data_IF_262748340446
#
_entry.id   IF_262748340446
#
_cell.length_a   1.000
_cell.length_b   1.000
_cell.length_c   1.000
_cell.angle_alpha   90.00
_cell.angle_beta   90.00
_cell.angle_gamma   90.00
#
_symmetry.space_group_name_H-M   'P 1'
#
loop_
_entity.id
_entity.type
_entity.pdbx_description
1 polymer ?
#
# COMPACT_ATOMS: atom_id res chain seq x y z
N UNK A 1 -15.36 24.86 -56.30
CA UNK A 1 -16.64 25.22 -55.23
C UNK A 1 -17.34 24.42 -54.47
N UNK A 2 -17.87 24.09 -53.94
CA UNK A 2 -17.44 24.84 -52.28
C UNK A 2 -17.72 23.51 -51.73
N UNK A 3 -17.14 24.00 -50.15
CA UNK A 3 -17.65 22.59 -49.21
C UNK A 3 -18.87 23.97 -48.24
N UNK A 4 -20.06 23.16 -47.59
CA UNK A 4 -20.67 23.65 -46.37
C UNK A 4 -20.10 23.82 -45.16
N UNK A 5 -19.45 24.93 -44.70
CA UNK A 5 -18.87 25.51 -43.62
C UNK A 5 -19.48 24.85 -42.49
N UNK A 6 -19.00 24.20 -41.55
CA UNK A 6 -18.82 23.98 -39.55
C UNK A 6 -19.54 25.35 -39.41
N UNK A 7 -20.71 24.87 -38.13
CA UNK A 7 -21.52 25.60 -37.74
C UNK A 7 -20.98 25.45 -36.22
N UNK A 8 -19.88 26.39 -36.08
CA UNK A 8 -18.50 26.21 -34.77
C UNK A 8 -18.43 27.51 -34.06
N UNK A 9 -20.27 28.38 -34.20
CA UNK A 9 -20.72 29.38 -33.70
C UNK A 9 -21.63 29.04 -32.33
N UNK A 10 -22.18 28.00 -32.01
CA UNK A 10 -23.08 27.87 -31.25
C UNK A 10 -22.22 27.67 -29.63
N UNK A 11 -20.87 27.52 -29.56
CA UNK A 11 -19.85 26.82 -28.81
C UNK A 11 -19.21 27.84 -27.74
N UNK A 12 -19.25 29.09 -28.70
CA UNK A 12 -18.42 30.47 -27.71
C UNK A 12 -19.45 30.86 -26.99
N UNK A 13 -20.61 31.30 -27.49
CA UNK A 13 -21.60 31.89 -26.46
C UNK A 13 -21.95 31.08 -25.38
N UNK A 14 -21.69 29.82 -25.71
CA UNK A 14 -22.22 28.72 -24.19
C UNK A 14 -21.06 28.92 -23.31
N UNK A 15 -19.84 29.01 -23.89
CA UNK A 15 -18.49 29.16 -23.03
C UNK A 15 -18.64 30.19 -22.47
N UNK A 16 -18.84 31.27 -23.24
CA UNK A 16 -19.14 32.81 -22.65
C UNK A 16 -20.20 33.15 -21.25
N UNK A 17 -20.72 32.29 -21.58
CA UNK A 17 -22.19 32.77 -20.51
C UNK A 17 -22.50 31.85 -19.42
N UNK A 18 -21.78 30.91 -20.01
CA UNK A 18 -20.88 29.89 -18.52
C UNK A 18 -19.85 30.30 -17.85
N UNK A 19 -18.97 31.33 -18.35
CA UNK A 19 -17.74 32.07 -17.85
C UNK A 19 -18.85 33.03 -17.17
N UNK A 20 -19.72 34.01 -17.27
CA UNK A 20 -19.88 34.99 -16.79
C UNK A 20 -20.84 34.32 -15.39
N UNK A 21 -21.12 32.90 -15.99
CA UNK A 21 -22.33 32.64 -14.45
C UNK A 21 -21.40 31.57 -13.40
N UNK A 22 -20.04 31.82 -13.64
CA UNK A 22 -19.23 31.10 -13.03
C UNK A 22 -18.54 32.41 -12.15
N UNK A 23 -18.41 33.44 -12.67
CA UNK A 23 -17.81 34.50 -11.93
C UNK A 23 -18.80 35.46 -11.33
N UNK A 24 -20.66 35.11 -11.20
CA UNK A 24 -20.80 35.75 -10.68
C UNK A 24 -21.42 35.04 -9.44
N UNK A 25 -20.71 33.43 -9.25
CA UNK A 25 -21.17 32.63 -8.10
C UNK A 25 -20.06 32.65 -6.98
N UNK A 26 -20.23 33.53 -6.05
CA UNK A 26 -19.65 33.43 -4.84
C UNK A 26 -19.53 31.95 -4.38
N UNK A 27 -18.60 31.18 -5.20
CA UNK A 27 -18.57 29.41 -5.11
C UNK A 27 -17.90 29.54 -3.80
N UNK A 28 -17.63 28.86 -2.82
CA UNK A 28 -16.69 28.46 -1.59
C UNK A 28 -15.33 27.88 -2.65
N UNK A 29 -14.47 28.04 -1.81
CA UNK A 29 -12.93 27.83 -2.34
C UNK A 29 -12.66 25.86 -2.75
N UNK A 30 -14.04 25.36 -2.91
CA UNK A 30 -13.79 23.95 -2.93
C UNK A 30 -14.73 23.53 -4.16
N UNK A 31 -15.18 24.31 -5.01
CA UNK A 31 -16.12 24.02 -6.37
C UNK A 31 -15.55 22.84 -7.30
N UNK A 32 -16.61 22.04 -8.33
CA UNK A 32 -15.96 20.94 -8.72
C UNK A 32 -16.84 20.69 -10.18
N UNK A 33 -16.26 20.36 -11.29
CA UNK A 33 -17.00 20.42 -12.48
C UNK A 33 -16.43 18.99 -13.57
N UNK A 34 -17.71 17.85 -13.76
CA UNK A 34 -17.51 17.08 -15.10
C UNK A 34 -17.81 17.42 -16.48
N UNK A 35 -17.20 16.91 -17.25
CA UNK A 35 -16.93 17.02 -18.71
C UNK A 35 -17.82 15.34 -19.31
N UNK A 36 -19.23 15.43 -18.61
CA UNK A 36 -19.51 14.04 -19.39
C UNK A 36 -21.19 15.18 -20.82
N UNK A 37 -21.52 14.55 -21.49
CA UNK A 37 -22.14 15.18 -22.63
C UNK A 37 -23.87 15.31 -22.43
N UNK A 38 -24.16 14.91 -21.22
CA UNK A 38 -25.78 15.19 -20.89
C UNK A 38 -26.17 15.59 -19.26
N UNK A 39 -24.82 15.21 -18.46
CA UNK A 39 -25.21 15.17 -16.81
C UNK A 39 -24.72 16.57 -16.09
N UNK A 40 -24.83 18.03 -17.00
CA UNK A 40 -24.00 18.97 -16.50
C UNK A 40 -24.69 19.75 -15.22
N UNK A 41 -26.08 19.35 -14.42
CA UNK A 41 -26.89 19.72 -13.57
C UNK A 41 -26.49 19.05 -12.37
N UNK A 42 -26.24 19.77 -11.61
CA UNK A 42 -26.98 19.04 -9.92
C UNK A 42 -25.40 18.31 -9.19
N UNK A 43 -25.25 18.97 -8.03
CA UNK A 43 -24.38 18.62 -6.76
C UNK A 43 -23.04 18.22 -7.01
N UNK A 44 -22.31 18.87 -5.31
CA UNK A 44 -20.97 19.46 -4.89
C UNK A 44 -20.74 18.87 -3.99
N UNK A 45 -20.03 17.60 -4.12
CA UNK A 45 -18.93 17.43 -2.47
C UNK A 45 -17.70 16.66 -3.21
N UNK A 46 -17.50 15.72 -4.05
CA UNK A 46 -16.31 15.20 -4.82
C UNK A 46 -15.26 14.97 -6.07
N UNK A 47 -13.91 15.59 -5.64
CA UNK A 47 -13.11 15.60 -6.26
C UNK A 47 -12.50 14.54 -6.64
N UNK A 48 -13.28 14.10 -8.33
CA UNK A 48 -12.35 13.00 -8.55
C UNK A 48 -12.17 13.81 -10.00
N UNK A 49 -10.91 14.31 -10.46
CA UNK A 49 -10.93 14.35 -12.07
C UNK A 49 -10.60 13.77 -12.79
N UNK A 50 -10.52 12.18 -12.28
CA UNK A 50 -10.41 11.33 -13.36
C UNK A 50 -10.62 9.87 -12.95
N UNK A 51 -12.28 9.74 -12.91
CA UNK A 51 -12.31 8.17 -12.57
C UNK A 51 -12.30 7.59 -14.08
N UNK A 52 -11.62 6.17 -14.16
CA UNK A 52 -11.57 5.76 -15.39
C UNK A 52 -12.75 5.46 -16.12
N UNK A 53 -13.73 5.73 -15.75
CA UNK A 53 -15.32 5.34 -16.60
C UNK A 53 -15.53 5.87 -17.26
N UNK A 54 -15.06 6.18 -18.42
CA UNK A 54 -15.85 6.37 -19.95
C UNK A 54 -17.11 6.51 -20.38
N UNK A 55 -17.63 5.29 -19.50
CA UNK A 55 -18.98 5.39 -19.80
C UNK A 55 -19.79 4.34 -18.45
N UNK A 56 -20.49 5.09 -17.27
CA UNK A 56 -20.96 4.02 -16.79
C UNK A 56 -22.79 4.63 -16.66
N UNK A 57 -23.81 3.63 -16.08
CA UNK A 57 -24.76 4.13 -16.47
C UNK A 57 -25.11 4.24 -15.16
N UNK A 58 -24.25 3.79 -13.76
CA UNK A 58 -24.82 4.19 -12.44
C UNK A 58 -24.79 5.41 -12.47
N UNK A 59 -26.17 5.87 -11.73
CA UNK A 59 -25.97 7.28 -10.72
C UNK A 59 -25.19 8.12 -10.19
N UNK A 60 -24.88 9.47 -10.47
CA UNK A 60 -23.47 9.38 -9.05
C UNK A 60 -23.55 9.26 -7.99
N UNK A 61 -25.10 9.56 -7.23
CA UNK A 61 -24.82 8.75 -5.78
C UNK A 61 -24.82 7.25 -5.42
N UNK A 62 -24.90 6.68 -6.96
CA UNK A 62 -24.02 5.11 -6.49
C UNK A 62 -22.75 5.07 -6.72
N UNK A 63 -22.26 5.92 -7.26
CA UNK A 63 -21.12 5.71 -7.32
C UNK A 63 -20.12 6.59 -6.06
N UNK A 64 -20.48 7.79 -5.73
CA UNK A 64 -19.97 8.17 -4.08
C UNK A 64 -20.38 7.05 -3.52
N UNK A 65 -21.47 6.11 -3.13
CA UNK A 65 -21.75 5.61 -2.10
C UNK A 65 -20.64 4.17 -2.33
N UNK A 66 -20.23 3.94 -3.45
CA UNK A 66 -19.59 2.98 -4.04
C UNK A 66 -17.96 3.26 -3.49
N UNK A 67 -17.63 4.87 -3.36
CA UNK A 67 -16.61 5.07 -3.20
C UNK A 67 -15.84 5.19 -1.82
N UNK A 68 -17.37 5.47 -1.09
CA UNK A 68 -17.33 5.66 0.32
C UNK A 68 -16.92 4.66 0.90
N UNK A 69 -17.97 3.87 0.69
CA UNK A 69 -18.08 2.07 1.31
C UNK A 69 -16.27 1.38 1.31
N UNK A 70 -16.17 1.76 0.01
CA UNK A 70 -15.12 1.22 -0.36
C UNK A 70 -13.28 1.70 0.59
N UNK A 71 -13.84 2.96 1.07
CA UNK A 71 -12.80 3.53 1.80
C UNK A 71 -13.16 3.08 3.01
N UNK A 72 -14.38 2.80 3.37
CA UNK A 72 -14.87 2.76 5.29
C UNK A 72 -14.89 1.16 5.64
N UNK A 73 -14.21 0.07 4.06
CA UNK A 73 -14.00 -1.49 4.37
C UNK A 73 -12.99 -1.25 5.07
N UNK A 74 -12.99 -2.49 6.40
CA UNK A 74 -11.66 -2.46 6.35
C UNK A 74 -10.73 -3.30 5.59
N UNK A 75 -11.06 -4.55 5.26
CA UNK A 75 -10.41 -5.26 4.04
C UNK A 75 -11.20 -4.80 2.91
N UNK A 76 -10.77 -4.54 1.43
CA UNK A 76 -11.11 -4.13 0.24
C UNK A 76 -11.81 -6.09 0.03
N UNK A 77 -13.30 -5.96 -0.44
CA UNK A 77 -13.89 -6.80 -0.81
C UNK A 77 -14.84 -6.30 -1.41
N UNK A 78 -14.68 -6.46 -3.61
CA UNK A 78 -15.10 -6.31 -4.15
C UNK A 78 -16.69 -6.88 -4.42
N UNK A 79 -17.22 -7.98 -3.84
CA UNK A 79 -18.19 -8.65 -3.59
C UNK A 79 -19.15 -8.28 -2.40
N UNK A 80 -17.93 -8.10 -1.04
CA UNK A 80 -19.07 -7.18 -0.23
C UNK A 80 -19.76 -5.61 -0.21
N UNK A 81 -18.82 -4.79 -0.92
CA UNK A 81 -18.85 -3.84 -1.36
C UNK A 81 -19.60 -4.00 -2.56
N UNK A 82 -19.64 -4.62 -3.29
CA UNK A 82 -20.96 -4.78 -4.28
C UNK A 82 -22.53 -5.29 -3.89
N UNK A 83 -22.75 -5.86 -2.95
CA UNK A 83 -23.50 -6.48 -1.89
C UNK A 83 -24.03 -5.05 -1.33
N UNK A 84 -23.08 -4.64 -0.89
CA UNK A 84 -23.36 -3.24 -0.03
C UNK A 84 -24.08 -2.16 -0.11
N UNK A 85 -23.19 -1.55 -1.11
CA UNK A 85 -23.61 -0.80 -2.51
C UNK A 85 -25.41 -1.16 -3.67
N UNK A 86 -25.54 -2.15 -3.23
CA UNK A 86 -26.78 -2.53 -4.26
C UNK A 86 -26.49 -3.17 -5.64
N UNK A 87 -25.36 -3.15 -5.97
CA UNK A 87 -25.02 -2.73 -7.47
C UNK A 87 -24.19 -4.18 -7.95
N UNK A 88 -24.24 -4.71 -8.99
CA UNK A 88 -24.04 -6.05 -9.71
C UNK A 88 -22.28 -6.00 -10.18
N UNK A 89 -21.98 -7.10 -9.81
CA UNK A 89 -20.10 -7.73 -10.36
C UNK A 89 -19.86 -7.19 -11.91
N UNK A 90 -20.46 -6.06 -12.34
CA UNK A 90 -20.33 -5.92 -13.67
C UNK A 90 -19.15 -5.23 -13.99
N UNK A 91 -18.38 -4.84 -15.19
CA UNK A 91 -16.97 -4.06 -15.79
C UNK A 91 -16.91 -2.84 -14.83
N UNK A 92 -18.35 -2.48 -14.97
CA UNK A 92 -17.56 -1.02 -14.12
C UNK A 92 -17.74 -1.31 -12.47
N UNK A 93 -18.01 -1.73 -12.09
CA UNK A 93 -17.58 -2.07 -10.65
C UNK A 93 -16.38 -3.00 -10.33
N UNK A 94 -15.93 -3.62 -11.14
CA UNK A 94 -14.80 -4.35 -11.21
C UNK A 94 -13.77 -3.32 -11.76
N UNK A 95 -13.97 -2.62 -12.74
CA UNK A 95 -12.76 -1.39 -13.39
C UNK A 95 -12.51 -0.12 -11.93
N UNK A 96 -13.64 0.39 -11.23
CA UNK A 96 -13.93 1.22 -10.11
C UNK A 96 -13.08 0.93 -9.18
N UNK A 97 -13.54 -0.62 -8.32
CA UNK A 97 -12.65 -1.32 -7.69
C UNK A 97 -10.60 -1.09 -7.61
N UNK A 98 -10.93 -1.68 -8.96
CA UNK A 98 -9.65 -2.36 -9.20
C UNK A 98 -8.69 -0.61 -9.24
N UNK A 99 -9.44 0.26 -9.86
CA UNK A 99 -8.72 1.98 -9.51
C UNK A 99 -8.74 2.51 -8.36
N UNK A 100 -9.60 1.87 -7.55
CA UNK A 100 -9.55 2.34 -6.00
C UNK A 100 -8.82 1.96 -5.56
N UNK A 101 -8.59 0.46 -5.55
CA UNK A 101 -7.37 -0.29 -5.05
C UNK A 101 -5.59 -0.47 -5.82
N UNK A 102 -5.84 0.18 -6.86
CA UNK A 102 -4.23 0.68 -7.04
C UNK A 102 -3.75 2.05 -6.98
N UNK A 103 -4.87 2.87 -6.29
CA UNK A 103 -4.30 4.65 -6.15
C UNK A 103 -4.08 4.03 -4.77
N UNK A 104 -5.11 3.30 -3.68
CA UNK A 104 -4.17 3.04 -2.51
C UNK A 104 -2.89 2.70 -2.51
N UNK A 105 -2.58 1.60 -3.14
CA UNK A 105 -1.56 1.00 -3.24
C UNK A 105 -0.43 1.65 -3.52
N UNK A 106 -0.38 2.47 -4.65
CA UNK A 106 0.20 3.29 -4.82
C UNK A 106 1.08 4.63 -4.03
N UNK A 107 -0.24 4.81 -3.57
CA UNK A 107 0.17 5.88 -2.77
C UNK A 107 0.87 5.70 -1.62
N UNK A 108 0.48 3.77 -1.26
CA UNK A 108 0.88 3.57 0.09
C UNK A 108 2.55 3.42 -0.39
N UNK A 109 2.94 3.05 -1.55
CA UNK A 109 4.15 2.34 -1.73
C UNK A 109 4.96 4.02 -1.99
N UNK A 110 4.50 4.87 -2.16
CA UNK A 110 5.18 6.01 -2.56
C UNK A 110 5.51 6.53 -1.02
N UNK A 111 4.66 6.67 0.05
CA UNK A 111 4.45 6.67 1.53
C UNK A 111 5.73 5.94 1.92
N UNK A 112 5.77 4.77 1.80
CA UNK A 112 6.40 3.80 2.96
C UNK A 112 8.03 4.25 1.67
N UNK A 113 8.06 4.58 0.75
CA UNK A 113 9.29 4.63 0.38
C UNK A 113 10.12 6.60 0.71
N UNK A 114 9.34 7.11 1.61
CA UNK A 114 9.91 8.25 1.99
C UNK A 114 9.86 8.29 3.31
N UNK A 115 9.58 6.96 4.14
CA UNK A 115 9.85 6.74 5.43
C UNK A 115 10.64 6.36 5.88
N UNK A 116 11.45 7.22 7.02
CA UNK A 116 12.43 6.43 7.63
C UNK A 116 12.21 6.42 8.97
N UNK A 117 13.06 5.30 9.42
CA UNK A 117 13.24 4.53 10.55
C UNK A 117 14.51 4.71 11.58
N UNK A 118 14.54 4.69 12.67
CA UNK A 118 15.41 4.75 13.49
C UNK A 118 15.19 4.52 14.86
N UNK A 119 16.53 4.83 15.50
CA UNK A 119 16.35 3.62 17.00
C UNK A 119 16.54 2.49 17.06
N UNK A 120 15.43 1.60 18.34
CA UNK A 120 15.48 -0.09 17.76
C UNK A 120 14.49 -0.55 16.63
N UNK A 121 15.12 -1.38 16.09
CA UNK A 121 13.99 -1.97 14.67
C UNK A 121 13.65 -3.30 15.01
N UNK A 122 13.04 -3.89 14.98
CA UNK A 122 13.17 -5.61 14.26
C UNK A 122 12.98 -5.93 12.75
N UNK A 123 13.49 -6.58 12.33
CA UNK A 123 14.05 -7.17 11.23
C UNK A 123 13.60 -8.66 10.95
N UNK A 124 13.06 -9.02 9.86
CA UNK A 124 12.88 -10.13 9.78
C UNK A 124 11.65 -10.12 8.18
N UNK A 125 11.87 -11.28 7.75
CA UNK A 125 11.32 -12.54 6.59
C UNK A 125 9.99 -13.52 6.91
N UNK A 126 8.62 -13.05 5.85
CA UNK A 126 8.05 -14.17 5.89
C UNK A 126 7.58 -14.40 4.56
N UNK A 127 6.50 -15.31 4.15
CA UNK A 127 6.30 -15.69 3.10
C UNK A 127 4.63 -15.78 3.11
N UNK A 128 4.34 -15.61 1.95
CA UNK A 128 2.65 -15.95 1.93
C UNK A 128 2.67 -17.19 0.42
N UNK A 129 2.20 -17.95 0.67
CA UNK A 129 2.46 -18.94 -0.25
C UNK A 129 1.26 -18.80 -1.07
N UNK A 130 1.71 -19.02 -2.49
CA UNK A 130 0.81 -18.71 -3.73
C UNK A 130 0.29 -19.75 -4.34
N UNK A 131 0.65 -20.29 -4.75
CA UNK A 131 -0.05 -22.18 -5.17
C UNK A 131 0.77 -23.53 -4.82
N UNK A 132 0.74 -24.66 -5.11
CA UNK A 132 1.73 -25.99 -4.82
C UNK A 132 1.15 -26.28 -6.53
N UNK A 133 2.36 -26.55 -7.16
CA UNK A 133 2.66 -26.90 -8.72
C UNK A 133 3.46 -28.55 -8.21
N UNK A 134 2.70 -29.30 -8.91
CA UNK A 134 3.30 -31.15 -8.68
C UNK A 134 3.70 -31.23 -7.56
N UNK A 135 5.30 -31.40 -6.92
CA UNK A 135 5.72 -31.16 -5.69
C UNK A 135 6.38 -29.60 -5.07
N UNK A 136 6.24 -28.99 -5.85
CA UNK A 136 7.03 -27.61 -5.51
C UNK A 136 5.72 -26.57 -4.88
N UNK A 137 6.19 -25.84 -4.03
CA UNK A 137 5.15 -24.64 -3.15
C UNK A 137 6.06 -23.55 -3.94
N UNK A 138 5.12 -22.50 -4.35
CA UNK A 138 5.72 -21.02 -4.91
C UNK A 138 5.07 -20.68 -3.89
N UNK A 139 5.84 -19.58 -3.30
CA UNK A 139 5.97 -18.24 -2.06
C UNK A 139 6.26 -17.00 -2.88
N UNK A 140 5.25 -16.11 -2.54
CA UNK A 140 5.80 -14.36 -2.70
C UNK A 140 6.70 -14.40 -1.14
N UNK A 141 7.82 -14.20 -0.84
CA UNK A 141 8.32 -13.54 0.20
C UNK A 141 8.77 -12.31 0.19
N UNK A 142 8.13 -11.99 1.72
CA UNK A 142 7.92 -10.81 2.45
C UNK A 142 9.71 -10.46 3.20
N UNK A 143 9.99 -8.97 3.10
CA UNK A 143 11.07 -8.41 4.01
C UNK A 143 10.39 -7.07 4.92
N UNK A 144 10.70 -6.94 5.80
CA UNK A 144 10.56 -5.55 6.55
C UNK A 144 11.34 -5.50 7.81
N UNK A 145 10.85 -4.24 8.18
CA UNK A 145 11.18 -3.58 8.87
C UNK A 145 10.34 -2.72 10.12
N UNK A 146 10.12 -2.81 11.33
CA UNK A 146 9.50 -2.47 12.34
C UNK A 146 10.41 -1.77 13.11
N UNK A 147 9.99 -0.06 13.31
CA UNK A 147 10.72 0.56 14.70
C UNK A 147 9.84 0.50 15.89
N UNK A 148 10.69 0.08 17.01
CA UNK A 148 9.69 -0.36 17.85
C UNK A 148 9.81 1.60 18.51
N UNK A 149 8.10 1.43 19.07
CA UNK A 149 7.51 2.55 19.59
C UNK A 149 9.12 3.00 20.72
N UNK A 150 9.17 4.35 20.70
CA UNK A 150 9.30 5.15 21.65
C UNK A 150 7.90 5.74 22.28
N UNK A 151 7.58 6.36 22.81
CA UNK A 151 6.59 6.53 23.87
C UNK A 151 5.53 7.74 22.99
N UNK A 152 4.41 6.83 22.65
CA UNK A 152 3.20 7.40 21.77
C UNK A 152 2.89 7.27 20.76
N UNK A 153 3.87 6.94 19.85
CA UNK A 153 3.82 6.65 18.54
C UNK A 153 3.25 5.64 18.00
N UNK A 154 2.83 5.59 16.75
CA UNK A 154 2.37 4.04 15.73
C UNK A 154 3.72 3.72 15.61
N UNK A 155 3.83 2.24 15.65
CA UNK A 155 5.09 2.09 15.14
C UNK A 155 5.33 1.96 13.59
N UNK A 156 6.07 2.76 12.75
CA UNK A 156 6.77 2.38 11.59
C UNK A 156 7.23 1.34 11.23
N UNK A 157 6.70 1.24 9.76
CA UNK A 157 7.12 0.25 9.40
C UNK A 157 7.46 0.32 7.43
N UNK A 158 8.28 -0.69 7.21
CA UNK A 158 8.89 -1.07 6.02
C UNK A 158 8.13 -2.00 5.51
N UNK A 159 7.71 -2.79 4.06
CA UNK A 159 7.89 -3.80 3.92
C UNK A 159 7.98 -4.05 2.20
N UNK A 160 8.46 -4.85 1.83
CA UNK A 160 8.84 -5.22 0.73
C UNK A 160 8.51 -7.08 0.10
N UNK A 161 8.71 -6.35 -1.59
CA UNK A 161 8.20 -7.64 -2.01
C UNK A 161 9.30 -8.09 -2.49
N UNK A 162 9.85 -9.53 -2.27
CA UNK A 162 10.56 -9.83 -2.60
C UNK A 162 10.63 -11.00 -3.50
N UNK A 163 11.59 -11.60 -4.52
CA UNK A 163 11.10 -12.38 -5.81
C UNK A 163 10.69 -13.58 -5.67
N UNK A 164 9.47 -14.42 -6.21
CA UNK A 164 9.24 -15.12 -5.84
C UNK A 164 10.32 -16.45 -5.48
N UNK A 165 9.98 -17.62 -4.64
CA UNK A 165 10.61 -18.32 -4.27
C UNK A 165 9.57 -19.80 -4.38
N UNK A 166 10.94 -20.90 -5.21
CA UNK A 166 10.10 -22.36 -5.50
C UNK A 166 10.93 -23.07 -4.11
N UNK A 167 10.16 -23.80 -3.59
CA UNK A 167 10.44 -24.69 -2.39
C UNK A 167 9.79 -25.92 -3.16
N UNK A 168 10.65 -27.27 -2.78
CA UNK A 168 10.43 -28.54 -2.64
C UNK A 168 8.97 -28.67 -1.93
N UNK A 169 8.09 -29.59 -2.06
CA UNK A 169 7.09 -29.94 -1.53
C UNK A 169 7.57 -30.20 0.34
N UNK A 170 6.78 -29.84 0.83
CA UNK A 170 7.41 -29.76 2.54
C UNK A 170 8.60 -29.07 3.19
N UNK A 171 9.06 -28.32 2.21
CA UNK A 171 10.47 -27.53 2.43
C UNK A 171 9.85 -26.10 3.18
N UNK A 172 10.90 -25.67 4.06
CA UNK A 172 10.43 -24.13 4.35
C UNK A 172 11.01 -23.19 3.71
N UNK A 173 10.30 -21.99 3.62
CA UNK A 173 10.53 -21.18 2.06
C UNK A 173 11.85 -20.48 2.79
N UNK A 174 12.82 -20.15 2.28
CA UNK A 174 14.09 -19.43 1.98
C UNK A 174 13.70 -18.15 1.76
N UNK A 175 12.97 -17.26 2.73
CA UNK A 175 12.20 -15.76 2.82
C UNK A 175 13.93 -14.78 3.01
N UNK A 176 14.68 -14.95 3.73
CA UNK A 176 15.71 -14.10 3.86
C UNK A 176 17.50 -14.06 3.35
N UNK A 177 17.57 -13.69 2.32
CA UNK A 177 18.82 -13.93 1.41
C UNK A 177 19.39 -12.03 1.19
N UNK A 178 21.04 -12.34 1.55
CA UNK A 178 21.47 -11.21 1.43
C UNK A 178 21.04 -10.32 -0.18
N UNK A 179 20.64 -10.53 -1.26
CA UNK A 179 20.98 -10.33 -2.33
C UNK A 179 19.30 -9.69 -2.65
N UNK A 180 18.56 -10.54 -1.91
CA UNK A 180 16.86 -10.18 -2.01
C UNK A 180 16.97 -9.01 -0.69
N UNK A 181 17.16 -9.12 0.21
CA UNK A 181 17.48 -7.64 0.72
C UNK A 181 17.79 -6.32 0.47
N UNK A 182 19.13 -6.59 0.19
CA UNK A 182 19.59 -5.49 -0.94
C UNK A 182 18.75 -4.92 -1.85
N UNK A 183 18.46 -5.61 -3.11
CA UNK A 183 17.63 -5.31 -3.44
C UNK A 183 16.91 -4.58 -3.31
N UNK A 184 15.99 -4.14 -2.26
CA UNK A 184 14.82 -3.50 -1.42
C UNK A 184 15.34 -2.01 -1.52
N UNK A 185 16.23 -1.59 -1.14
CA UNK A 185 16.83 -0.50 -0.56
C UNK A 185 16.63 -0.08 0.35
N UNK A 186 15.90 -1.25 1.59
CA UNK A 186 14.91 -0.95 2.80
C UNK A 186 16.27 -0.11 4.11
N UNK A 187 17.52 -1.11 3.77
CA UNK A 187 18.35 -0.68 4.92
C UNK A 187 18.79 0.98 4.62
N UNK A 188 18.48 1.27 3.53
CA UNK A 188 19.26 3.05 3.38
C UNK A 188 18.01 3.99 3.93
N UNK A 189 16.89 3.31 4.59
CA UNK A 189 15.68 3.71 5.35
C UNK A 189 16.30 4.33 6.62
N UNK A 190 17.11 3.65 7.17
CA UNK A 190 17.68 3.70 8.50
C UNK A 190 18.41 4.52 8.82
N UNK A 191 17.65 5.06 9.84
CA UNK A 191 18.67 6.84 9.83
C UNK A 191 19.75 6.49 10.83
N UNK A 192 20.65 7.47 11.79
CA UNK A 192 20.68 7.37 13.52
C UNK A 192 20.18 8.09 13.70
N UNK A 193 19.88 7.60 15.29
CA UNK A 193 19.20 8.31 16.27
C UNK A 193 20.07 9.38 17.35
N UNK A 194 19.36 10.22 17.61
CA UNK A 194 19.82 10.61 19.02
C UNK A 194 19.29 10.35 20.08
N UNK A 195 20.51 10.06 20.67
CA UNK A 195 19.85 9.57 22.37
C UNK A 195 20.61 10.27 23.22
N UNK A 196 20.32 11.35 24.64
CA UNK A 196 20.73 12.21 25.40
C UNK A 196 21.43 13.13 24.27
N UNK A 197 21.24 13.91 23.19
CA UNK A 197 21.88 14.50 22.93
C UNK A 197 23.06 13.91 21.68
N UNK A 198 23.57 12.48 21.77
CA UNK A 198 24.37 12.57 21.09
C UNK A 198 23.78 11.12 19.84
N UNK A 199 24.54 11.46 18.86
CA UNK A 199 24.39 10.79 17.16
C UNK A 199 24.81 8.98 17.75
N UNK A 200 23.48 8.32 17.75
CA UNK A 200 23.89 6.76 18.10
C UNK A 200 23.27 6.26 16.70
N UNK A 201 23.86 4.98 16.47
CA UNK A 201 23.55 4.16 15.67
C UNK A 201 22.24 3.29 15.92
N UNK A 202 21.60 3.40 15.60
CA UNK A 202 20.33 2.35 14.99
C UNK A 202 20.41 1.26 15.49
N UNK A 203 19.54 0.56 16.16
CA UNK A 203 19.77 -1.13 16.39
C UNK A 203 19.03 -1.91 15.81
N UNK A 204 19.27 -2.93 15.38
CA UNK A 204 19.02 -3.81 14.79
C UNK A 204 18.49 -4.99 15.58
N UNK A 205 17.21 -5.85 15.36
CA UNK A 205 17.05 -6.57 16.18
C UNK A 205 16.43 -8.00 15.76
N UNK A 206 17.20 -8.57 15.27
CA UNK A 206 16.81 -10.34 14.67
C UNK A 206 16.26 -11.38 15.31
N UNK A 207 15.98 -12.62 14.30
CA UNK A 207 15.82 -13.78 14.84
C UNK A 207 16.65 -14.91 14.58
N UNK A 208 17.63 -14.41 14.57
CA UNK A 208 19.12 -14.95 14.17
C UNK A 208 19.68 -15.55 13.41
N UNK A 209 18.83 -15.04 11.78
CA UNK A 209 19.19 -15.80 10.67
C UNK A 209 20.58 -15.01 10.17
N UNK A 210 21.45 -15.30 9.46
CA UNK A 210 22.74 -15.27 9.08
C UNK A 210 22.73 -14.30 8.69
N UNK A 211 22.41 -13.42 8.11
CA UNK A 211 21.91 -12.78 6.87
C UNK A 211 22.43 -11.52 7.58
N UNK A 212 22.21 -11.44 8.63
CA UNK A 212 21.93 -9.60 9.48
C UNK A 212 22.95 -9.25 10.16
N UNK A 213 24.08 -10.16 10.82
CA UNK A 213 25.29 -9.92 11.29
C UNK A 213 26.22 -8.65 10.03
N UNK A 214 26.23 -9.35 9.07
CA UNK A 214 26.59 -9.08 7.49
C UNK A 214 26.28 -7.82 7.10
N UNK A 215 25.15 -7.60 7.11
CA UNK A 215 24.15 -6.52 6.77
C UNK A 215 24.37 -5.33 7.76
N UNK A 216 23.69 -5.44 9.16
CA UNK A 216 24.11 -4.92 10.24
C UNK A 216 25.87 -4.03 9.94
N UNK A 217 26.51 -4.86 9.63
CA UNK A 217 28.08 -3.89 10.06
C UNK A 217 27.95 -3.36 8.45
N UNK A 218 27.77 -3.83 7.40
CA UNK A 218 27.62 -2.49 6.26
C UNK A 218 26.81 -1.41 5.96
N UNK A 219 25.79 -1.68 6.92
CA UNK A 219 25.03 -0.48 7.21
C UNK A 219 24.87 0.50 8.20
N UNK A 220 26.03 -0.23 9.25
CA UNK A 220 26.57 1.11 10.33
C UNK A 220 25.75 0.66 11.57
N UNK A 221 24.98 -0.18 11.54
CA UNK A 221 24.07 -0.64 12.49
C UNK A 221 24.50 -1.47 13.61
N UNK A 222 23.88 -1.49 15.13
CA UNK A 222 24.29 -2.19 15.92
C UNK A 222 23.20 -3.16 15.67
N UNK A 223 23.82 -4.08 16.18
CA UNK A 223 23.15 -5.74 16.11
C UNK A 223 22.87 -6.71 17.41
N UNK A 224 21.53 -6.95 17.43
CA UNK A 224 21.10 -7.96 18.20
C UNK A 224 20.08 -9.37 17.82
N UNK A 225 20.30 -10.01 18.54
CA UNK A 225 19.69 -11.05 18.07
C UNK A 225 19.35 -12.37 18.90
N UNK A 226 18.26 -12.59 18.87
CA UNK A 226 17.82 -14.02 19.41
C UNK A 226 18.14 -15.38 18.82
N UNK A 227 18.10 -16.40 19.00
CA UNK A 227 17.57 -17.69 18.03
C UNK A 227 16.91 -18.66 18.21
N UNK A 228 15.99 -18.28 17.36
CA UNK A 228 14.66 -19.07 17.50
C UNK A 228 15.22 -20.61 17.41
N UNK A 229 15.77 -20.77 16.31
CA UNK A 229 16.32 -22.01 15.92
C UNK A 229 16.70 -23.23 16.88
N UNK A 230 17.05 -22.37 18.49
CA UNK A 230 17.28 -23.03 19.70
C UNK A 230 15.88 -22.88 20.83
N UNK A 231 14.83 -21.86 20.45
CA UNK A 231 13.86 -22.10 20.47
C UNK A 231 13.48 -20.82 21.96
N UNK A 232 14.74 -19.53 21.39
CA UNK A 232 14.84 -18.61 22.30
C UNK A 232 14.17 -17.39 21.40
N UNK A 233 13.02 -17.00 21.73
CA UNK A 233 12.32 -15.97 21.32
C UNK A 233 12.71 -14.61 22.26
N UNK A 234 12.82 -14.41 23.01
CA UNK A 234 13.20 -13.34 23.60
C UNK A 234 14.08 -13.04 24.84
N UNK A 235 15.56 -11.77 24.63
CA UNK A 235 16.50 -11.94 26.09
C UNK A 235 16.35 -11.04 26.33
N UNK A 236 16.84 -10.30 27.54
CA UNK A 236 17.30 -8.80 28.19
C UNK A 236 18.66 -8.95 27.55
N UNK A 237 19.56 -8.04 26.46
CA UNK A 237 20.76 -8.15 25.99
C UNK A 237 21.22 -6.52 26.38
N UNK A 238 22.24 -6.40 26.49
CA UNK A 238 23.08 -4.92 26.58
C UNK A 238 23.06 -4.44 25.18
N UNK A 239 23.03 -2.84 24.66
CA UNK A 239 23.18 -2.89 23.56
C UNK A 239 23.95 -1.58 23.12
N UNK A 240 25.11 -1.48 24.46
CA UNK A 240 25.86 -0.18 24.04
C UNK A 240 25.17 0.70 24.60
N UNK A 241 25.14 2.26 23.88
CA UNK A 241 24.20 3.05 24.06
C UNK A 241 22.93 2.89 24.03
N UNK A 242 22.21 2.08 23.59
CA UNK A 242 20.69 1.97 23.69
C UNK A 242 20.66 1.13 25.19
N UNK A 243 21.29 1.04 26.33
CA UNK A 243 21.33 0.36 27.26
C UNK A 243 21.13 -0.85 27.23
N UNK A 244 20.47 -1.77 28.19
CA UNK A 244 19.56 -2.78 28.41
C UNK A 244 18.41 -2.78 27.33
N UNK A 245 18.70 -3.55 26.46
CA UNK A 245 17.00 -3.88 25.70
C UNK A 245 16.66 -5.45 25.48
N UNK A 246 15.22 -5.69 25.42
CA UNK A 246 14.60 -7.19 25.35
C UNK A 246 14.81 -7.28 23.51
N UNK A 247 15.63 -8.10 23.15
CA UNK A 247 15.71 -8.78 21.93
C UNK A 247 14.70 -9.66 22.07
N UNK A 248 13.55 -9.40 20.55
CA UNK A 248 12.50 -10.21 20.15
C UNK A 248 12.43 -9.81 19.09
N UNK A 249 11.30 -10.44 17.71
CA UNK A 249 10.73 -10.04 16.66
C UNK A 249 9.68 -9.50 17.03
N UNK A 250 8.60 -9.78 18.20
CA UNK A 250 7.07 -10.10 18.18
C UNK A 250 6.40 -9.05 17.36
N UNK A 251 6.83 -7.72 17.46
CA UNK A 251 6.45 -6.67 16.56
C UNK A 251 6.20 -6.68 14.96
N UNK A 252 7.35 -7.52 14.37
CA UNK A 252 7.18 -7.31 13.08
C UNK A 252 6.92 -8.77 12.62
N UNK A 253 6.86 -10.08 14.38
CA UNK A 253 5.37 -11.41 13.67
C UNK A 253 4.20 -10.52 13.30
N UNK A 254 3.81 -9.52 14.60
CA UNK A 254 2.74 -8.81 14.74
C UNK A 254 2.14 -8.40 13.34
N UNK A 255 2.52 -7.89 12.93
CA UNK A 255 2.54 -6.72 11.71
C UNK A 255 2.47 -7.96 10.17
N UNK A 256 3.11 -8.89 9.90
CA UNK A 256 3.36 -10.20 10.10
C UNK A 256 1.79 -11.09 9.56
N UNK A 257 1.33 -10.66 11.03
CA UNK A 257 0.06 -11.20 10.83
C UNK A 257 -1.02 -10.57 10.52
N UNK A 258 -1.10 -9.55 10.51
CA UNK A 258 -2.00 -8.06 10.09
C UNK A 258 -2.22 -8.52 8.38
N UNK A 259 -0.38 -8.13 8.00
CA UNK A 259 -0.67 -8.28 6.92
C UNK A 259 -1.65 -9.59 5.83
N UNK A 260 -0.95 -10.53 6.84
CA UNK A 260 -1.84 -12.22 6.13
C UNK A 260 -3.69 -12.11 6.13
N UNK A 261 -3.83 -11.35 7.24
CA UNK A 261 -5.39 -11.51 7.41
C UNK A 261 -5.58 -10.18 6.57
N UNK A 262 -5.07 -9.20 5.46
CA UNK A 262 -5.48 -8.47 4.67
C UNK A 262 -5.59 -8.90 3.87
N UNK A 263 -4.51 -9.72 3.31
CA UNK A 263 -4.53 -10.22 1.71
C UNK A 263 -5.47 -11.18 1.63
N UNK A 264 -6.45 -11.06 -0.04
CA UNK A 264 -7.29 -12.04 0.27
C UNK A 264 -6.50 -13.67 -0.04
N UNK A 265 -7.16 -14.46 0.52
CA UNK A 265 -6.66 -16.10 0.39
C UNK A 265 -6.73 -16.29 -1.38
N UNK A 266 -7.70 -16.08 -1.61
CA UNK A 266 -7.94 -16.17 -3.65
C UNK A 266 -6.54 -15.85 -4.23
N UNK A 267 -6.12 -14.73 -4.02
CA UNK A 267 -4.70 -14.30 -4.46
C UNK A 267 -3.48 -15.01 -4.21
N UNK A 268 -3.94 -15.69 -3.43
CA UNK A 268 -2.81 -16.67 -2.71
C UNK A 268 -3.58 -18.37 -2.82
N UNK A 269 -4.21 -18.17 -4.01
CA UNK A 269 -4.28 -19.74 -5.12
C UNK A 269 -4.03 -19.77 -6.09
N UNK A 270 -3.27 -20.29 -6.52
CA UNK A 270 -2.48 -20.62 -7.91
C UNK A 270 -3.96 -20.68 -9.27
N UNK A 271 -3.71 -20.44 -10.13
CA UNK A 271 -4.07 -20.97 -11.37
C UNK A 271 -3.31 -22.30 -12.25
N UNK A 272 -3.56 -22.95 -11.95
CA UNK A 272 -3.67 -24.51 -12.81
C UNK A 272 -2.57 -24.67 -13.87
N UNK A 273 -2.63 -23.67 -14.86
CA UNK A 273 -2.17 -23.70 -16.25
C UNK A 273 -0.94 -22.95 -16.44
N UNK A 274 0.23 -22.27 -15.74
CA UNK A 274 1.31 -21.58 -16.18
C UNK A 274 2.34 -22.41 -15.67
N UNK A 275 3.36 -22.22 -16.84
CA UNK A 275 4.64 -22.79 -16.76
C UNK A 275 5.69 -21.78 -16.12
N UNK A 276 5.27 -20.67 -16.01
CA UNK A 276 5.99 -19.29 -15.70
C UNK A 276 5.40 -19.39 -13.53
N UNK A 277 6.40 -18.96 -12.83
CA UNK A 277 6.43 -18.60 -11.57
C UNK A 277 5.71 -17.05 -11.60
N UNK A 278 4.80 -16.53 -12.04
CA UNK A 278 3.79 -16.02 -12.33
C UNK A 278 2.99 -15.40 -10.88
N UNK A 279 3.14 -14.56 -9.96
CA UNK A 279 2.14 -13.90 -9.34
C UNK A 279 0.93 -13.40 -9.56
N UNK A 280 0.29 -12.77 -9.03
CA UNK A 280 -1.23 -12.60 -8.88
C UNK A 280 -0.79 -10.92 -8.52
N UNK A 281 -0.74 -9.69 -9.80
CA UNK A 281 -0.36 -8.72 -9.65
C UNK A 281 -0.93 -7.58 -8.95
N UNK A 282 -2.26 -8.68 -8.78
CA UNK A 282 -2.94 -7.39 -6.93
C UNK A 282 -2.26 -7.81 -6.33
N UNK A 283 -1.84 -8.53 -5.74
CA UNK A 283 -0.79 -9.03 -4.56
C UNK A 283 -0.03 -7.39 -4.18
N UNK A 284 0.88 -6.92 -4.89
CA UNK A 284 1.07 -5.83 -4.40
C UNK A 284 0.40 -4.83 -4.17
N UNK A 285 -1.46 -4.71 -4.74
CA UNK A 285 -1.97 -3.64 -4.52
C UNK A 285 -2.68 -3.69 -2.47
N UNK A 286 -2.84 -5.12 -2.34
CA UNK A 286 -3.26 -5.32 -1.45
C UNK A 286 -2.14 -4.69 -0.15
N UNK A 287 -1.01 -5.13 -0.51
CA UNK A 287 -0.06 -5.20 0.32
C UNK A 287 0.28 -3.75 1.00
N UNK A 288 0.51 -2.90 -0.41
CA UNK A 288 0.57 -1.14 -0.37
C UNK A 288 -0.78 -0.93 -0.03
N UNK A 289 -1.99 -0.93 0.07
CA UNK A 289 -3.23 -0.76 0.38
C UNK A 289 -3.12 -0.89 1.72
N UNK A 290 -3.04 -1.87 2.30
CA UNK A 290 -2.42 -2.48 4.19
C UNK A 290 -1.83 -1.21 4.64
N UNK A 291 -0.79 -1.00 4.05
CA UNK A 291 0.47 -0.16 4.66
C UNK A 291 -0.10 1.01 4.16
N UNK A 292 -1.32 1.86 3.86
CA UNK A 292 -1.86 2.88 3.72
C UNK A 292 -2.99 3.34 4.76
N UNK A 293 -3.85 2.01 5.06
CA UNK A 293 -4.48 1.93 5.82
C UNK A 293 -4.32 1.95 6.83
N UNK A 294 -3.03 0.94 7.46
CA UNK A 294 -2.24 1.01 8.83
C UNK A 294 -2.08 2.42 9.50
N UNK A 295 -1.42 3.43 8.75
CA UNK A 295 -0.92 4.88 8.73
C UNK A 295 -1.77 5.68 8.38
N UNK A 296 -2.63 5.62 8.12
CA UNK A 296 -3.81 6.45 7.62
C UNK A 296 -5.04 6.15 7.86
N UNK A 297 -5.62 5.65 8.97
CA UNK A 297 -6.83 5.10 9.44
C UNK A 297 -8.35 5.36 8.92
N UNK A 298 -8.12 6.61 8.95
CA UNK A 298 -9.42 7.94 8.35
C UNK A 298 -9.54 7.89 7.32
N UNK A 299 -10.73 7.08 6.66
CA UNK A 299 -11.27 7.14 5.32
C UNK A 299 -11.51 8.43 4.03
N UNK A 300 -11.65 9.63 5.46
CA UNK A 300 -12.25 10.93 4.26
C UNK A 300 -10.24 11.13 4.26
N UNK A 301 -9.50 10.99 5.08
CA UNK A 301 -7.67 11.31 4.90
C UNK A 301 -7.38 10.62 3.60
N UNK A 302 -7.36 9.72 3.40
CA UNK A 302 -7.17 8.60 2.47
C UNK A 302 -7.40 9.25 0.92
N UNK A 303 -8.80 9.19 0.97
CA UNK A 303 -9.57 9.96 -0.41
C UNK A 303 -9.29 11.15 -0.55
N UNK A 304 -9.04 11.93 0.15
CA UNK A 304 -8.30 13.42 -0.14
C UNK A 304 -7.23 12.84 0.03
N UNK A 305 -6.02 12.24 -0.22
CA UNK A 305 -4.45 11.86 -0.63
C UNK A 305 -4.68 11.46 -2.19
N UNK A 306 -6.00 10.65 -2.19
CA UNK A 306 -5.76 10.05 -3.63
C UNK A 306 -6.25 11.11 -4.31
N UNK A 307 -7.17 11.66 -3.96
CA UNK A 307 -7.55 13.10 -4.43
C UNK A 307 -7.04 14.57 -4.99
N UNK A 308 -5.77 14.54 -4.31
CA UNK A 308 -5.03 15.45 -4.32
C UNK A 308 -3.50 14.74 -5.24
N UNK A 309 -3.10 13.52 -5.06
CA UNK A 309 -2.24 13.22 -6.27
C UNK A 309 -1.98 12.81 -7.49
N UNK A 310 -3.73 13.21 -7.28
CA UNK A 310 -4.49 12.74 -8.96
C UNK A 310 -4.11 14.20 -9.83
N UNK A 311 -4.31 15.18 -8.55
CA UNK A 311 -4.42 16.66 -9.05
C UNK A 311 -2.66 17.02 -9.42
N UNK A 312 -2.29 16.23 -8.83
CA UNK A 312 -0.35 16.54 -8.66
C UNK A 312 0.30 16.55 -10.03
N UNK A 313 -0.80 15.08 -11.01
CA UNK A 313 -0.23 13.77 -11.94
C UNK A 313 -1.01 14.57 -12.89
N UNK A 314 -1.88 15.68 -13.43
CA UNK A 314 -3.06 15.97 -14.77
C UNK A 314 -2.28 18.09 -14.59
#
# INVERSE_FOLDING_TARGET
MCEPAITQRSSAKQKEKFAQELARAQLPEHSIWFRGSRCCRLYSAVRFTVLPIRKTTWPLPQVAAFVQEYAEMPVPSLQALCRQVGVSRCTTSKTLFKWLLGQEAALGYARMQRCKLRGALEGDGTCLKLFRRAQANFHVALWGLVERPGSAQNPKCLIYLLPVKKTAANSVCPVESRADILSTGGLEQIERCLRSGRDTKSLLLTDGAQVYGRLAKEYGLSHRFVVHSKGQFSEMQSAGRHGRVRVNTGLIDQTWTDVKGFVPKCLTAGTKNSDEPSYNPHLFQYLYAWWLRKNTPEAKERLAMIGRALRGAA
#
